data_IF_588412876841
#
_entry.id   IF_588412876841
#
_cell.length_a   1.000
_cell.length_b   1.000
_cell.length_c   1.000
_cell.angle_alpha   90.00
_cell.angle_beta   90.00
_cell.angle_gamma   90.00
#
_symmetry.space_group_name_H-M   'P 1'
#
loop_
_entity.id
_entity.type
_entity.pdbx_description
1 polymer ?
#
# COMPACT_ATOMS: atom_id res chain seq x y z
N UNK A 1 25.91 -59.11 -3.03
CA UNK A 1 26.59 -58.24 -4.26
C UNK A 1 27.27 -56.97 -3.30
N UNK A 2 28.96 -56.91 -3.49
CA UNK A 2 29.80 -56.55 -3.34
C UNK A 2 30.58 -55.54 -4.19
N UNK A 3 30.18 -55.43 -5.09
CA UNK A 3 30.73 -54.33 -6.25
C UNK A 3 30.08 -54.40 -7.72
N UNK A 4 30.36 -53.13 -8.35
CA UNK A 4 29.80 -52.60 -10.06
C UNK A 4 31.36 -52.73 -10.33
N UNK A 5 31.11 -52.78 -12.17
CA UNK A 5 32.36 -52.78 -13.04
C UNK A 5 31.69 -52.61 -14.25
N UNK A 6 32.56 -51.72 -14.85
CA UNK A 6 32.18 -51.00 -16.75
C UNK A 6 32.34 -52.55 -17.09
N UNK A 7 32.10 -52.32 -18.65
CA UNK A 7 32.80 -53.21 -19.57
C UNK A 7 32.61 -52.91 -20.79
N UNK A 8 32.23 -53.78 -21.77
CA UNK A 8 31.97 -53.12 -23.07
C UNK A 8 30.65 -52.36 -23.70
N UNK A 9 30.14 -52.88 -23.09
CA UNK A 9 28.05 -52.93 -23.39
C UNK A 9 28.11 -51.76 -22.01
N UNK A 10 28.13 -51.47 -20.75
CA UNK A 10 28.06 -50.83 -20.15
C UNK A 10 29.45 -49.95 -19.63
N UNK A 11 29.79 -48.79 -20.45
CA UNK A 11 31.00 -48.11 -20.59
C UNK A 11 30.73 -46.90 -19.33
N UNK A 12 31.98 -46.57 -19.53
CA UNK A 12 32.37 -45.49 -18.29
C UNK A 12 31.08 -44.56 -19.01
N UNK A 13 31.11 -43.79 -18.00
CA UNK A 13 29.96 -42.24 -18.24
C UNK A 13 30.76 -41.19 -19.20
N UNK A 14 32.45 -41.21 -19.33
CA UNK A 14 33.08 -40.15 -20.45
C UNK A 14 34.08 -41.17 -21.10
N UNK A 15 34.45 -40.88 -21.66
CA UNK A 15 35.60 -41.41 -22.67
C UNK A 15 36.91 -41.73 -22.12
N UNK A 16 37.31 -42.57 -22.00
CA UNK A 16 38.69 -42.97 -21.15
C UNK A 16 40.03 -42.65 -22.41
N UNK A 17 41.08 -43.01 -22.36
CA UNK A 17 41.80 -41.64 -21.25
C UNK A 17 41.31 -40.30 -21.53
N UNK A 18 40.76 -39.92 -22.60
CA UNK A 18 40.87 -38.13 -22.96
C UNK A 18 40.18 -37.36 -21.75
N UNK A 19 39.59 -38.31 -21.10
CA UNK A 19 38.72 -37.51 -19.51
C UNK A 19 38.92 -38.25 -18.40
N UNK A 20 40.55 -38.54 -17.91
CA UNK A 20 40.75 -39.18 -17.06
C UNK A 20 40.65 -38.28 -15.82
N UNK A 21 40.98 -36.92 -15.94
CA UNK A 21 40.58 -36.37 -14.32
C UNK A 21 39.08 -35.68 -14.32
N UNK A 22 37.94 -36.77 -15.32
CA UNK A 22 36.99 -36.59 -14.33
C UNK A 22 36.21 -37.74 -13.38
N UNK A 23 35.91 -36.79 -12.18
CA UNK A 23 35.18 -37.74 -11.02
C UNK A 23 33.39 -37.01 -11.77
N UNK A 24 33.11 -38.49 -11.38
CA UNK A 24 31.27 -38.11 -11.59
C UNK A 24 30.30 -38.97 -10.78
N UNK A 25 28.94 -38.61 -10.86
CA UNK A 25 27.80 -39.53 -10.40
C UNK A 25 26.93 -39.65 -11.44
N UNK A 26 26.51 -40.36 -12.19
CA UNK A 26 25.29 -40.22 -13.63
C UNK A 26 24.68 -40.76 -13.36
N UNK A 27 23.12 -40.49 -13.52
CA UNK A 27 22.34 -41.38 -13.45
C UNK A 27 21.53 -41.77 -14.89
N UNK A 28 20.61 -42.81 -15.16
CA UNK A 28 20.02 -42.75 -15.68
C UNK A 28 18.50 -42.69 -15.77
N UNK A 29 17.13 -41.80 -16.27
CA UNK A 29 15.87 -41.83 -15.83
C UNK A 29 15.10 -43.29 -16.33
N UNK A 30 14.28 -43.61 -15.86
CA UNK A 30 13.38 -45.15 -15.86
C UNK A 30 12.15 -45.13 -15.61
N UNK A 31 11.26 -45.79 -15.94
CA UNK A 31 11.88 -46.61 -17.14
C UNK A 31 12.29 -46.28 -18.59
N UNK A 32 13.00 -47.03 -19.12
CA UNK A 32 13.46 -46.60 -20.86
C UNK A 32 13.89 -45.36 -21.25
N UNK A 33 15.08 -44.46 -20.14
CA UNK A 33 15.47 -43.77 -20.02
C UNK A 33 16.22 -42.86 -21.06
N UNK A 34 15.88 -41.74 -21.61
CA UNK A 34 16.41 -40.50 -21.88
C UNK A 34 16.93 -39.36 -21.30
N UNK A 35 16.99 -39.23 -19.51
CA UNK A 35 18.07 -38.12 -19.34
C UNK A 35 18.27 -38.60 -17.80
N UNK A 36 19.18 -37.55 -17.43
CA UNK A 36 20.05 -38.16 -16.35
C UNK A 36 20.06 -36.67 -15.29
N UNK A 37 20.61 -37.15 -13.99
CA UNK A 37 21.02 -36.60 -12.99
C UNK A 37 22.38 -36.90 -13.07
N UNK A 38 23.34 -35.71 -12.59
CA UNK A 38 24.55 -35.47 -12.52
C UNK A 38 25.64 -34.62 -11.66
N UNK A 39 26.40 -35.39 -11.24
CA UNK A 39 27.51 -34.66 -10.03
C UNK A 39 28.98 -34.65 -10.85
N UNK A 40 29.54 -33.62 -11.26
CA UNK A 40 31.17 -33.93 -12.02
C UNK A 40 31.99 -33.37 -11.55
N UNK A 41 33.18 -33.31 -11.38
CA UNK A 41 33.92 -32.67 -10.92
C UNK A 41 35.22 -32.90 -12.13
N UNK A 42 35.70 -31.76 -12.25
CA UNK A 42 36.72 -31.67 -13.35
C UNK A 42 38.35 -31.21 -12.66
N UNK A 43 39.19 -31.63 -13.00
CA UNK A 43 40.21 -31.66 -11.92
C UNK A 43 41.37 -30.92 -13.06
N UNK A 44 41.50 -31.00 -13.79
CA UNK A 44 42.52 -30.65 -14.96
C UNK A 44 42.62 -29.60 -14.79
N UNK A 45 43.68 -28.90 -14.14
CA UNK A 45 44.73 -27.67 -13.71
C UNK A 45 44.20 -26.67 -14.69
N UNK A 46 43.66 -25.47 -14.39
CA UNK A 46 43.52 -24.28 -14.74
C UNK A 46 41.81 -24.48 -16.02
N UNK A 47 41.11 -25.68 -15.51
CA UNK A 47 40.04 -25.46 -16.21
C UNK A 47 39.00 -26.70 -15.22
N UNK A 48 39.00 -26.38 -13.90
CA UNK A 48 38.44 -27.19 -12.99
C UNK A 48 36.81 -26.76 -12.83
N UNK A 49 36.03 -27.74 -12.91
CA UNK A 49 34.97 -27.30 -12.39
C UNK A 49 34.07 -28.05 -12.00
N UNK A 50 32.87 -27.63 -11.20
CA UNK A 50 32.00 -28.77 -10.76
C UNK A 50 30.60 -28.28 -11.30
N UNK A 51 30.12 -29.84 -11.99
CA UNK A 51 28.60 -29.35 -12.95
C UNK A 51 27.83 -30.41 -11.98
N UNK A 52 26.66 -29.59 -12.26
CA UNK A 52 25.40 -30.02 -11.68
C UNK A 52 24.35 -30.09 -12.38
N UNK A 53 23.76 -31.40 -12.93
CA UNK A 53 22.70 -31.95 -13.47
C UNK A 53 21.51 -32.22 -13.01
N UNK A 54 20.33 -31.51 -12.92
CA UNK A 54 19.04 -32.02 -12.33
C UNK A 54 18.29 -32.43 -13.53
N UNK A 55 17.79 -33.21 -14.23
CA UNK A 55 16.80 -33.27 -15.16
C UNK A 55 15.30 -32.93 -14.88
N UNK A 56 14.89 -32.91 -13.86
CA UNK A 56 13.25 -32.25 -13.67
C UNK A 56 13.81 -30.70 -12.91
N UNK A 57 13.16 -31.61 -11.28
CA UNK A 57 13.22 -30.71 -10.28
C UNK A 57 14.45 -30.70 -9.64
N UNK A 58 14.87 -29.72 -8.54
CA UNK A 58 16.02 -29.10 -7.38
C UNK A 58 15.09 -28.88 -6.84
N UNK A 59 15.16 -29.83 -5.39
CA UNK A 59 14.62 -29.14 -3.96
C UNK A 59 16.43 -28.97 -3.04
N UNK A 60 16.57 -27.36 -2.68
CA UNK A 60 17.53 -26.99 -1.77
C UNK A 60 16.84 -26.53 -0.30
N UNK A 61 16.61 -27.28 0.67
CA UNK A 61 16.51 -27.15 1.70
C UNK A 61 17.17 -27.18 3.14
N UNK A 62 18.28 -25.84 3.33
CA UNK A 62 19.33 -25.28 4.41
C UNK A 62 18.28 -25.03 5.66
N UNK A 63 18.56 -25.92 6.50
CA UNK A 63 17.70 -25.70 8.19
C UNK A 63 18.57 -24.53 9.21
N UNK A 64 19.61 -24.29 9.04
CA UNK A 64 20.12 -23.28 9.38
C UNK A 64 20.87 -22.34 8.22
N UNK A 65 22.07 -21.63 8.34
CA UNK A 65 22.85 -20.71 7.46
C UNK A 65 23.02 -21.32 6.40
N UNK A 66 22.28 -20.98 5.11
CA UNK A 66 23.31 -21.09 3.75
C UNK A 66 24.14 -19.75 3.63
N UNK A 67 25.72 -19.88 3.10
CA UNK A 67 26.61 -18.64 2.83
C UNK A 67 26.93 -19.60 1.49
N UNK A 68 27.07 -18.29 0.12
CA UNK A 68 27.82 -18.25 -0.89
C UNK A 68 29.05 -17.21 -0.72
N UNK A 69 29.74 -17.70 -1.32
CA UNK A 69 31.37 -16.68 -1.58
C UNK A 69 31.44 -17.33 -3.46
N UNK A 70 31.20 -16.38 -4.37
CA UNK A 70 32.02 -15.96 -5.92
C UNK A 70 33.00 -15.00 -5.66
N UNK A 71 33.98 -15.72 -6.29
CA UNK A 71 35.21 -15.31 -6.27
C UNK A 71 35.08 -13.97 -7.88
N UNK A 72 34.10 -14.24 -8.63
CA UNK A 72 34.28 -13.55 -9.67
C UNK A 72 32.47 -13.61 -10.46
N UNK A 73 32.03 -14.20 -11.04
CA UNK A 73 30.58 -13.84 -11.88
C UNK A 73 29.85 -14.65 -11.09
N UNK A 74 28.58 -14.14 -11.34
CA UNK A 74 27.41 -15.00 -11.21
C UNK A 74 26.66 -14.84 -12.31
N UNK A 75 26.48 -16.01 -12.84
CA UNK A 75 24.99 -16.14 -14.01
C UNK A 75 24.02 -16.40 -13.67
N UNK A 76 22.91 -15.89 -13.78
CA UNK A 76 21.27 -16.94 -13.91
C UNK A 76 20.63 -16.42 -14.50
N UNK A 77 20.22 -17.90 -15.32
CA UNK A 77 18.86 -17.76 -16.32
C UNK A 77 17.43 -18.17 -15.92
N UNK A 78 16.70 -17.68 -16.16
CA UNK A 78 15.29 -18.31 -15.74
C UNK A 78 14.23 -18.04 -16.57
N UNK A 79 13.94 -19.12 -17.56
CA UNK A 79 12.77 -18.74 -18.55
C UNK A 79 11.33 -18.86 -18.10
N UNK A 80 11.11 -19.28 -17.17
CA UNK A 80 10.36 -18.81 -16.20
C UNK A 80 9.81 -18.29 -15.29
N UNK A 81 9.10 -18.15 -14.09
CA UNK A 81 8.75 -16.96 -12.79
C UNK A 81 10.00 -17.09 -12.09
N UNK A 82 10.34 -16.27 -11.29
CA UNK A 82 11.34 -16.17 -10.08
C UNK A 82 9.73 -15.82 -9.14
N UNK A 83 10.49 -16.86 -7.82
CA UNK A 83 9.09 -16.24 -6.73
C UNK A 83 10.12 -16.07 -5.63
N UNK A 84 10.50 -15.02 -4.83
CA UNK A 84 10.98 -14.86 -3.61
C UNK A 84 10.09 -14.33 -2.40
N UNK A 85 10.49 -14.91 -0.85
CA UNK A 85 10.12 -14.45 -0.39
C UNK A 85 10.59 -14.41 1.01
N UNK A 86 11.11 -13.44 1.59
CA UNK A 86 12.02 -12.58 3.18
C UNK A 86 10.71 -12.43 4.34
N UNK A 87 10.87 -13.45 4.76
CA UNK A 87 9.66 -13.48 6.03
C UNK A 87 10.78 -12.44 7.09
N UNK A 88 11.81 -11.43 6.98
CA UNK A 88 12.55 -10.69 7.87
C UNK A 88 13.12 -9.73 6.96
N UNK A 89 14.26 -9.22 7.61
CA UNK A 89 15.17 -8.19 6.51
C UNK A 89 15.31 -8.44 5.59
N UNK A 90 16.16 -7.78 4.50
CA UNK A 90 16.89 -8.51 3.27
C UNK A 90 17.43 -6.61 3.31
N UNK A 91 18.73 -7.01 3.35
CA UNK A 91 19.83 -6.15 3.36
C UNK A 91 20.83 -6.57 2.01
N UNK A 92 20.73 -4.80 0.75
CA UNK A 92 21.17 -5.16 -0.52
C UNK A 92 22.32 -4.03 -0.48
N UNK A 93 23.42 -4.46 -0.94
CA UNK A 93 24.42 -3.28 -1.02
C UNK A 93 25.15 -3.73 -2.25
N UNK A 94 25.07 -2.91 -3.48
CA UNK A 94 25.87 -2.55 -4.66
C UNK A 94 26.55 -0.94 -4.72
N UNK A 95 27.91 -1.65 -4.99
CA UNK A 95 28.78 -0.93 -5.06
C UNK A 95 28.80 -0.01 -6.03
N UNK A 96 29.05 -1.02 -7.30
CA UNK A 96 28.71 -0.73 -8.37
C UNK A 96 27.49 0.03 -9.28
N UNK A 97 26.97 -0.16 -10.30
CA UNK A 97 26.02 0.12 -10.98
C UNK A 97 25.07 -0.63 -10.53
N UNK A 98 23.57 -0.31 -10.45
CA UNK A 98 22.40 -0.97 -10.38
C UNK A 98 21.56 -0.96 -12.09
N UNK A 99 21.29 -1.86 -13.05
CA UNK A 99 20.85 -1.91 -14.25
C UNK A 99 19.47 -2.46 -13.66
N UNK A 100 18.40 -1.51 -13.93
CA UNK A 100 16.69 -2.76 -14.21
C UNK A 100 16.14 -2.11 -15.01
N UNK A 101 15.49 -3.13 -16.10
CA UNK A 101 14.22 -3.19 -16.92
C UNK A 101 13.55 -3.70 -16.63
N UNK A 102 12.43 -3.58 -16.26
CA UNK A 102 10.96 -4.18 -16.76
C UNK A 102 10.22 -3.97 -18.02
N UNK A 103 9.92 -4.69 -18.78
CA UNK A 103 9.20 -4.75 -19.90
C UNK A 103 7.97 -4.62 -19.77
N UNK A 104 7.18 -4.72 -18.95
CA UNK A 104 5.69 -5.13 -18.30
C UNK A 104 5.65 -4.02 -17.24
N UNK A 105 4.82 -4.28 -16.32
CA UNK A 105 4.34 -3.19 -14.91
C UNK A 105 5.61 -3.82 -13.76
N UNK A 106 5.96 -2.86 -12.79
CA UNK A 106 6.11 -2.34 -11.61
C UNK A 106 5.54 -2.12 -10.59
N UNK A 107 5.13 -3.29 -9.55
CA UNK A 107 4.19 -2.91 -8.67
C UNK A 107 5.13 -2.86 -7.56
N UNK A 108 5.28 -1.60 -6.68
CA UNK A 108 5.83 -1.50 -5.31
C UNK A 108 4.81 -1.23 -4.38
N UNK A 109 4.93 -2.04 -3.18
CA UNK A 109 4.05 -1.57 -2.28
C UNK A 109 4.86 -0.82 -1.01
N UNK A 110 5.23 -0.40 0.16
CA UNK A 110 5.31 0.07 1.15
C UNK A 110 4.74 0.50 2.34
N UNK A 111 4.96 -0.64 3.49
CA UNK A 111 3.65 -0.64 4.28
C UNK A 111 4.07 0.26 5.64
N UNK A 112 5.12 1.11 5.31
CA UNK A 112 5.67 2.26 6.31
C UNK A 112 5.83 3.70 5.45
N UNK A 113 7.43 3.54 5.27
CA UNK A 113 8.26 4.71 4.51
C UNK A 113 9.05 4.51 3.66
N UNK A 114 9.12 4.36 2.35
CA UNK A 114 10.20 5.38 1.28
C UNK A 114 10.91 6.28 1.77
N UNK A 115 12.39 5.69 1.62
CA UNK A 115 13.58 6.96 1.57
C UNK A 115 14.08 6.94 0.36
N UNK A 116 14.62 8.12 -0.32
CA UNK A 116 15.23 8.08 -1.39
C UNK A 116 16.22 9.47 -0.89
N UNK A 117 17.66 9.17 -1.14
CA UNK A 117 18.44 10.02 -1.13
C UNK A 117 19.35 10.01 -2.70
N UNK A 118 19.49 10.80 -3.44
CA UNK A 118 20.16 10.81 -4.61
C UNK A 118 21.08 11.90 -4.88
N UNK A 119 22.44 11.81 -5.09
CA UNK A 119 23.40 12.85 -4.73
C UNK A 119 23.42 13.44 -6.21
N UNK A 120 23.05 13.41 -7.13
CA UNK A 120 23.11 14.06 -8.46
C UNK A 120 21.76 14.53 -9.35
N UNK A 121 21.36 13.70 -9.62
CA UNK A 121 20.03 13.53 -10.27
C UNK A 121 18.88 12.50 -9.79
N UNK A 122 18.13 12.87 -10.43
CA UNK A 122 16.57 12.09 -10.31
C UNK A 122 15.67 12.80 -11.46
N UNK A 123 15.57 11.86 -12.92
CA UNK A 123 15.24 12.00 -13.89
C UNK A 123 13.76 10.57 -14.11
N UNK A 124 12.79 11.44 -13.88
CA UNK A 124 11.45 10.67 -14.63
C UNK A 124 11.00 11.25 -15.68
N UNK A 125 10.42 10.04 -16.20
CA UNK A 125 9.64 10.14 -17.72
C UNK A 125 8.45 9.28 -17.98
N UNK A 126 7.23 9.30 -18.13
CA UNK A 126 5.70 8.90 -18.61
C UNK A 126 5.37 9.32 -19.48
N UNK A 127 5.01 8.32 -20.69
CA UNK A 127 4.44 8.59 -21.79
C UNK A 127 3.18 9.49 -22.22
N UNK A 128 2.72 8.93 -20.68
CA UNK A 128 1.27 9.61 -20.60
C UNK A 128 0.72 10.27 -19.47
N UNK A 129 1.17 9.94 -18.38
CA UNK A 129 0.94 10.81 -17.27
C UNK A 129 1.86 10.21 -15.65
N UNK A 130 1.95 11.02 -15.05
CA UNK A 130 2.46 11.23 -14.08
C UNK A 130 1.67 11.81 -12.99
N UNK A 131 1.19 10.87 -11.70
CA UNK A 131 0.44 11.36 -10.61
C UNK A 131 1.09 11.30 -9.42
N UNK A 132 0.80 12.36 -8.17
CA UNK A 132 1.79 12.32 -7.52
C UNK A 132 0.43 12.97 -6.31
N UNK A 133 -0.10 11.47 -5.50
CA UNK A 133 -1.10 12.28 -4.90
C UNK A 133 -0.86 11.88 -3.03
N UNK A 134 -1.25 12.85 -2.05
CA UNK A 134 -0.65 12.68 -0.87
C UNK A 134 -1.79 12.85 0.08
N UNK A 135 -2.18 12.66 1.34
CA UNK A 135 -3.50 12.49 1.85
C UNK A 135 -3.94 13.92 2.25
N UNK A 136 -2.57 14.37 2.85
CA UNK A 136 -2.59 15.91 3.85
C UNK A 136 -1.61 16.68 3.29
N UNK A 137 -0.33 16.73 2.58
CA UNK A 137 0.82 17.87 2.20
C UNK A 137 1.21 17.12 1.02
N UNK A 138 1.94 17.33 0.03
CA UNK A 138 2.95 17.58 -0.55
C UNK A 138 4.07 18.64 -0.34
N UNK A 139 5.10 18.76 -0.27
CA UNK A 139 6.19 20.10 -0.20
C UNK A 139 7.31 19.30 -0.94
N UNK A 140 7.42 20.21 -1.95
CA UNK A 140 8.84 20.63 -2.78
C UNK A 140 9.71 21.79 -2.52
N UNK A 141 10.86 21.48 -1.53
CA UNK A 141 11.65 22.40 -1.67
C UNK A 141 13.10 22.00 -2.62
N UNK A 142 13.40 23.43 -3.04
CA UNK A 142 14.37 23.76 -4.19
C UNK A 142 15.11 24.76 -3.09
N UNK A 143 16.45 24.49 -4.20
CA UNK A 143 17.83 25.47 -3.88
C UNK A 143 17.50 26.71 -4.46
N UNK A 144 17.46 26.64 -5.74
CA UNK A 144 17.93 27.74 -6.57
C UNK A 144 16.45 27.96 -7.42
N UNK A 145 15.97 27.24 -8.32
CA UNK A 145 14.82 27.31 -9.43
C UNK A 145 13.89 25.78 -9.38
N UNK A 146 12.21 26.69 -8.88
CA UNK A 146 11.03 25.34 -9.54
C UNK A 146 10.45 25.69 -10.58
N UNK A 147 10.44 24.97 -11.21
CA UNK A 147 10.05 25.38 -12.87
C UNK A 147 8.91 24.00 -13.20
N UNK A 148 7.93 24.93 -13.19
CA UNK A 148 6.62 23.58 -14.10
C UNK A 148 5.83 24.84 -15.37
N UNK A 149 6.08 23.67 -16.50
CA UNK A 149 5.66 24.10 -17.65
C UNK A 149 5.23 23.25 -18.62
N UNK A 150 3.68 23.87 -19.04
CA UNK A 150 3.01 23.44 -20.02
C UNK A 150 2.84 23.84 -21.65
N UNK A 151 2.94 23.40 -22.64
CA UNK A 151 2.96 24.27 -23.66
C UNK A 151 3.65 25.21 -23.83
N UNK A 152 3.29 26.41 -24.00
CA UNK A 152 4.21 27.70 -23.99
C UNK A 152 3.69 28.71 -22.13
N UNK A 153 3.06 27.81 -21.87
CA UNK A 153 2.77 28.33 -19.80
C UNK A 153 4.02 27.84 -19.06
N UNK A 154 4.38 28.60 -18.22
CA UNK A 154 5.39 28.86 -17.28
C UNK A 154 4.56 29.27 -15.47
N UNK A 155 5.15 28.19 -14.77
CA UNK A 155 5.04 29.20 -13.35
C UNK A 155 6.51 28.75 -12.78
N UNK A 156 7.59 29.70 -12.11
CA UNK A 156 8.68 29.56 -11.90
C UNK A 156 8.70 30.93 -10.63
N UNK A 157 9.46 29.79 -9.71
CA UNK A 157 9.94 30.17 -8.31
C UNK A 157 11.35 30.17 -8.46
N UNK A 158 12.11 31.34 -7.85
CA UNK A 158 13.67 31.43 -8.02
C UNK A 158 13.74 32.63 -6.94
N UNK A 159 15.11 32.83 -6.67
CA UNK A 159 15.19 34.09 -5.24
C UNK A 159 14.58 35.47 -5.88
N UNK A 160 14.19 35.95 -6.85
CA UNK A 160 13.79 37.11 -7.59
C UNK A 160 12.04 37.38 -7.55
N UNK A 161 11.59 36.08 -7.19
CA UNK A 161 10.12 35.92 -6.69
C UNK A 161 9.41 34.54 -7.53
N UNK A 162 8.13 34.94 -8.01
CA UNK A 162 7.10 33.66 -8.87
C UNK A 162 7.12 35.08 -9.93
N UNK A 163 7.86 34.29 -11.47
CA UNK A 163 6.90 34.27 -12.32
C UNK A 163 5.74 33.35 -13.07
N UNK A 164 4.73 34.13 -13.31
CA UNK A 164 3.71 33.56 -14.20
C UNK A 164 3.39 33.66 -15.33
N UNK A 165 3.49 32.72 -16.40
CA UNK A 165 3.60 33.19 -17.62
C UNK A 165 2.42 32.71 -18.78
N UNK A 166 1.32 32.88 -19.46
CA UNK A 166 0.46 32.05 -20.49
C UNK A 166 -0.19 33.30 -21.10
N UNK A 167 -1.20 32.43 -22.48
CA UNK A 167 -1.70 33.38 -23.05
C UNK A 167 -2.80 33.95 -23.10
N UNK A 168 -3.43 33.54 -21.77
CA UNK A 168 -4.71 34.07 -20.58
C UNK A 168 -3.85 33.83 -19.37
N UNK A 169 -4.17 34.57 -17.88
CA UNK A 169 -4.09 34.22 -17.12
C UNK A 169 -5.68 34.31 -15.98
N UNK A 170 -6.03 33.17 -16.02
CA UNK A 170 -7.47 32.74 -15.35
C UNK A 170 -6.92 32.59 -13.95
N UNK A 171 -7.30 33.87 -12.71
CA UNK A 171 -6.77 33.52 -11.73
C UNK A 171 -8.08 33.66 -11.23
N UNK A 172 -9.00 33.17 -10.17
CA UNK A 172 -10.04 32.46 -9.91
C UNK A 172 -11.62 32.56 -10.05
N UNK A 173 -10.97 32.30 -11.98
CA UNK A 173 -12.19 31.65 -12.65
C UNK A 173 -12.72 30.22 -12.51
N UNK A 174 -12.88 29.86 -11.41
CA UNK A 174 -13.85 28.92 -11.71
C UNK A 174 -13.88 27.16 -12.28
N UNK A 175 -12.50 26.76 -12.27
CA UNK A 175 -12.26 25.31 -13.15
C UNK A 175 -12.22 24.51 -11.90
N UNK A 176 -12.81 23.43 -12.47
CA UNK A 176 -12.48 21.93 -11.47
C UNK A 176 -10.97 21.24 -11.79
N UNK A 177 -10.03 21.45 -11.06
CA UNK A 177 -8.82 20.71 -11.10
C UNK A 177 -9.24 19.17 -11.50
N UNK A 178 -8.93 18.42 -12.22
CA UNK A 178 -8.46 17.04 -12.29
C UNK A 178 -7.87 16.28 -11.21
N UNK A 179 -8.50 14.91 -10.57
CA UNK A 179 -7.63 14.34 -9.27
C UNK A 179 -6.59 12.99 -9.53
N UNK A 180 -5.84 13.27 -9.23
CA UNK A 180 -5.09 12.72 -9.33
C UNK A 180 -5.11 11.22 -8.61
N UNK A 181 -4.99 9.79 -9.93
CA UNK A 181 -5.31 9.14 -9.79
C UNK A 181 -4.75 8.00 -8.72
N UNK A 182 -5.38 6.95 -7.74
CA UNK A 182 -4.82 6.22 -6.43
C UNK A 182 -4.08 5.28 -7.23
N UNK A 183 -3.07 4.85 -7.00
CA UNK A 183 -2.08 3.60 -7.06
C UNK A 183 -3.11 2.75 -6.72
N UNK A 184 -3.04 1.10 -7.33
CA UNK A 184 -3.26 -0.11 -7.27
C UNK A 184 -2.51 -0.89 -7.84
N UNK A 185 -1.67 -1.43 -6.95
CA UNK A 185 -0.46 -2.70 -6.95
C UNK A 185 -1.18 -3.82 -6.73
N UNK A 186 -0.06 -4.22 -7.60
CA UNK A 186 -0.92 -5.87 -7.02
C UNK A 186 0.20 -6.63 -6.70
N UNK A 187 -0.51 -7.58 -5.82
CA UNK A 187 -0.11 -8.45 -4.67
C UNK A 187 0.87 -9.04 -5.37
N UNK A 188 2.60 -9.88 -4.73
CA UNK A 188 2.87 -10.49 -5.32
C UNK A 188 2.78 -11.96 -4.79
N UNK A 189 2.60 -13.22 -5.74
CA UNK A 189 2.54 -14.57 -5.66
C UNK A 189 3.67 -14.94 -4.83
N UNK A 190 3.17 -15.74 -3.66
CA UNK A 190 3.90 -16.46 -2.82
C UNK A 190 5.25 -18.24 -3.80
N UNK A 191 6.38 -17.82 -2.96
CA UNK A 191 6.95 -19.55 -3.69
C UNK A 191 6.57 -20.23 -2.83
N UNK A 192 6.66 -21.62 -3.76
CA UNK A 192 6.57 -22.72 -3.18
C UNK A 192 7.20 -23.22 -2.23
N UNK A 193 7.48 -24.55 -0.74
CA UNK A 193 8.51 -24.83 -0.26
C UNK A 193 9.12 -25.72 -1.22
N UNK A 194 10.11 -25.84 -0.73
CA UNK A 194 11.31 -27.29 -1.23
C UNK A 194 10.91 -28.70 -0.39
N UNK A 195 10.99 -29.52 -0.95
CA UNK A 195 10.49 -31.09 -0.61
C UNK A 195 11.08 -31.05 1.02
N UNK A 196 10.46 -31.87 1.97
CA UNK A 196 10.39 -31.99 3.00
C UNK A 196 11.03 -33.68 3.12
N UNK A 197 11.85 -33.76 4.38
CA UNK A 197 11.57 -35.42 4.79
C UNK A 197 12.24 -35.56 6.14
N UNK A 198 11.10 -36.21 6.94
CA UNK A 198 11.74 -37.20 8.50
C UNK A 198 12.39 -37.96 8.59
N UNK A 199 13.44 -37.68 8.99
CA UNK A 199 14.44 -38.81 9.25
C UNK A 199 14.45 -40.10 9.89
N UNK A 200 14.00 -41.52 9.42
CA UNK A 200 13.67 -42.40 9.47
C UNK A 200 12.01 -43.04 8.82
N UNK A 201 11.35 -41.88 8.10
CA UNK A 201 9.92 -42.20 7.77
C UNK A 201 10.88 -42.14 6.14
N UNK A 202 9.68 -43.43 5.40
CA UNK A 202 10.04 -43.20 4.15
C UNK A 202 8.87 -42.07 3.42
N UNK A 203 9.69 -40.67 2.71
CA UNK A 203 9.04 -39.76 2.12
C UNK A 203 8.04 -40.27 1.38
N UNK A 204 6.58 -39.95 1.81
CA UNK A 204 5.66 -39.72 0.20
C UNK A 204 5.50 -38.35 -0.41
N UNK A 205 6.06 -38.36 -1.34
CA UNK A 205 5.85 -37.36 -2.31
C UNK A 205 4.49 -36.52 -2.56
N UNK A 206 4.26 -35.60 -1.72
CA UNK A 206 3.60 -34.96 -1.59
C UNK A 206 3.56 -33.29 -2.22
N UNK A 207 3.15 -33.25 -3.41
CA UNK A 207 3.07 -32.14 -3.93
C UNK A 207 3.15 -30.95 -2.86
N UNK A 208 3.96 -30.11 -3.01
CA UNK A 208 4.03 -28.88 -2.17
C UNK A 208 2.66 -28.44 -1.97
N UNK A 209 2.03 -28.41 -0.94
CA UNK A 209 0.08 -27.81 -0.82
C UNK A 209 0.49 -26.14 -1.33
N UNK A 210 -0.20 -25.25 -1.92
CA UNK A 210 -0.41 -24.08 -2.77
C UNK A 210 -0.27 -23.12 -1.41
N UNK A 211 0.50 -22.98 -0.51
CA UNK A 211 0.28 -21.95 0.44
C UNK A 211 -0.27 -20.65 0.45
N UNK A 212 -1.14 -20.41 0.55
CA UNK A 212 -1.75 -18.94 0.74
C UNK A 212 -1.84 -17.76 -0.26
N UNK A 213 -3.00 -17.09 0.39
CA UNK A 213 -3.36 -15.76 -0.38
C UNK A 213 -2.22 -15.01 -0.58
N UNK A 214 -2.55 -13.38 -0.92
CA UNK A 214 -1.54 -12.79 -0.60
C UNK A 214 -1.90 -11.98 0.55
N UNK A 215 -0.52 -11.58 1.63
CA UNK A 215 -0.60 -10.60 2.20
C UNK A 215 -1.50 -9.52 2.28
N UNK A 216 -2.47 -9.10 3.27
CA UNK A 216 -3.76 -7.97 3.00
C UNK A 216 -2.91 -6.88 2.59
N UNK A 217 -3.48 -6.15 1.93
CA UNK A 217 -2.77 -4.81 1.48
C UNK A 217 -3.74 -3.56 2.31
N UNK A 218 -4.38 -4.40 4.12
CA UNK A 218 -5.07 -3.71 4.47
C UNK A 218 -4.18 -1.88 4.78
N UNK A 219 -3.08 -2.14 5.37
CA UNK A 219 -2.32 -1.51 5.49
C UNK A 219 -2.31 0.06 5.04
N UNK A 220 -2.86 0.03 3.45
CA UNK A 220 -2.80 1.01 2.30
C UNK A 220 -4.14 1.60 2.59
N UNK A 221 -5.28 1.14 3.27
CA UNK A 221 -5.95 1.32 3.36
C UNK A 221 -6.25 2.70 4.71
N UNK A 222 -5.81 3.81 4.71
CA UNK A 222 -6.38 4.70 5.34
C UNK A 222 -7.52 4.75 5.41
N UNK A 223 -8.35 4.17 6.98
CA UNK A 223 -9.96 4.36 7.31
C UNK A 223 -10.25 5.57 7.54
N UNK A 224 -10.31 6.59 7.06
CA UNK A 224 -11.06 7.91 7.70
C UNK A 224 -12.07 7.57 8.57
N UNK A 225 -12.28 7.95 9.85
CA UNK A 225 -13.76 7.31 10.29
C UNK A 225 -14.59 8.88 10.70
N UNK A 226 -15.74 8.47 10.04
CA UNK A 226 -17.44 9.46 10.18
C UNK A 226 -17.19 9.29 11.92
N UNK A 227 -17.12 9.89 13.21
CA UNK A 227 -17.76 9.89 14.28
C UNK A 227 -19.07 10.75 14.31
N UNK A 228 -20.03 10.39 14.63
CA UNK A 228 -21.29 11.39 15.26
C UNK A 228 -21.71 10.98 16.34
N UNK A 229 -21.94 12.17 16.73
CA UNK A 229 -22.52 12.22 18.47
C UNK A 229 -23.91 12.24 18.25
N UNK A 230 -24.60 11.24 18.68
CA UNK A 230 -26.25 11.86 18.65
C UNK A 230 -26.40 12.24 20.70
N UNK A 231 -27.23 13.45 20.15
CA UNK A 231 -27.50 14.18 21.19
C UNK A 231 -28.90 14.56 21.00
N UNK A 232 -29.92 14.70 22.23
CA UNK A 232 -31.28 15.89 21.77
C UNK A 232 -30.66 17.18 21.44
N UNK A 233 -30.20 17.90 22.08
CA UNK A 233 -29.53 19.51 21.17
C UNK A 233 -27.58 19.35 21.47
N UNK A 234 -27.19 20.09 20.89
CA UNK A 234 -25.95 20.30 20.58
C UNK A 234 -25.53 20.40 21.76
N UNK A 235 -24.09 20.34 22.10
CA UNK A 235 -23.34 19.95 23.40
C UNK A 235 -24.07 19.48 24.78
N UNK A 236 -25.68 18.96 24.67
CA UNK A 236 -25.71 18.21 25.27
C UNK A 236 -25.10 16.69 25.72
N UNK A 237 -25.40 15.78 26.84
CA UNK A 237 -25.27 14.10 26.86
C UNK A 237 -26.02 13.72 26.14
N UNK A 238 -24.81 12.68 24.82
CA UNK A 238 -25.34 12.00 24.06
C UNK A 238 -26.30 10.69 24.35
N UNK A 239 -26.94 10.13 23.68
CA UNK A 239 -27.44 8.79 23.90
C UNK A 239 -26.47 7.78 23.78
N UNK A 240 -26.34 6.73 24.74
CA UNK A 240 -25.48 5.77 25.05
C UNK A 240 -27.12 4.88 25.50
N UNK A 241 -26.04 3.50 24.69
CA UNK A 241 -26.64 2.13 24.33
C UNK A 241 -27.99 2.24 23.55
N UNK A 242 -28.17 3.02 22.55
CA UNK A 242 -29.59 3.25 21.87
C UNK A 242 -29.83 2.71 20.66
N UNK A 243 -30.44 2.05 20.15
CA UNK A 243 -30.44 1.63 18.77
C UNK A 243 -30.18 2.30 17.54
N UNK A 244 -29.64 1.87 17.01
CA UNK A 244 -29.59 3.01 15.56
C UNK A 244 -29.19 2.50 14.15
N UNK A 245 -29.34 2.75 13.23
CA UNK A 245 -29.19 2.04 11.81
C UNK A 245 -28.55 3.66 11.30
N UNK A 246 -27.12 3.41 10.41
CA UNK A 246 -26.91 4.25 9.83
C UNK A 246 -26.46 4.21 8.50
N UNK A 247 -26.59 4.80 7.63
CA UNK A 247 -27.05 5.03 6.31
C UNK A 247 -25.75 5.94 5.52
N UNK A 248 -24.97 5.23 4.38
CA UNK A 248 -24.40 6.49 3.22
C UNK A 248 -25.31 6.54 2.12
N UNK A 249 -25.19 7.77 1.95
CA UNK A 249 -25.81 7.88 0.35
C UNK A 249 -27.37 7.27 -0.18
N UNK A 250 -28.08 6.71 1.32
CA UNK A 250 -28.95 5.99 1.46
C UNK A 250 -29.22 4.42 1.79
N UNK A 251 -27.61 3.54 1.45
CA UNK A 251 -27.63 2.22 1.58
C UNK A 251 -27.22 2.07 3.46
N UNK A 252 -28.15 1.08 3.93
CA UNK A 252 -27.38 0.98 5.34
C UNK A 252 -25.95 0.54 5.40
N UNK A 253 -25.01 1.09 6.43
CA UNK A 253 -23.74 0.32 6.27
C UNK A 253 -23.35 0.16 7.45
N UNK A 254 -23.86 0.55 8.56
CA UNK A 254 -24.18 -0.57 10.13
C UNK A 254 -25.47 -0.19 10.23
N UNK A 255 -25.42 -1.59 11.75
CA UNK A 255 -26.79 -1.22 12.90
C UNK A 255 -25.86 -1.68 14.51
N UNK A 256 -26.48 -1.12 14.90
CA UNK A 256 -25.94 -1.12 16.69
C UNK A 256 -26.46 -0.17 17.70
N UNK A 257 -25.78 -0.57 19.00
CA UNK A 257 -25.91 0.42 19.89
C UNK A 257 -25.23 1.84 19.54
N UNK A 258 -25.47 2.96 19.90
CA UNK A 258 -24.50 3.89 19.59
C UNK A 258 -23.52 3.91 21.21
N UNK A 259 -22.66 3.78 20.89
CA UNK A 259 -21.75 4.06 22.48
C UNK A 259 -21.32 4.95 22.63
N UNK A 260 -20.35 5.00 24.10
CA UNK A 260 -19.99 5.99 25.27
C UNK A 260 -20.71 7.40 25.06
N UNK A 261 -21.07 8.20 25.65
CA UNK A 261 -21.37 9.18 25.14
C UNK A 261 -22.17 10.10 23.91
N UNK A 262 -22.81 9.08 23.61
CA UNK A 262 -23.92 8.92 21.83
C UNK A 262 -23.59 8.94 20.88
N UNK A 263 -22.22 8.12 20.82
CA UNK A 263 -21.07 8.36 19.59
C UNK A 263 -21.34 6.96 18.47
N UNK A 264 -21.82 6.94 17.55
CA UNK A 264 -21.54 6.74 16.08
C UNK A 264 -20.49 6.59 15.29
N UNK A 265 -19.93 5.64 15.16
CA UNK A 265 -18.91 5.65 14.02
C UNK A 265 -18.87 4.69 12.75
N UNK A 266 -18.41 5.07 11.82
CA UNK A 266 -18.13 4.18 10.15
C UNK A 266 -16.96 4.44 9.58
N UNK A 267 -16.91 3.74 8.70
CA UNK A 267 -15.37 4.26 7.80
C UNK A 267 -15.92 5.33 6.36
N UNK A 268 -15.15 6.47 6.60
CA UNK A 268 -15.54 7.01 5.48
C UNK A 268 -15.06 6.39 4.47
N UNK A 269 -15.83 6.95 3.38
CA UNK A 269 -15.55 6.48 1.91
C UNK A 269 -15.82 7.88 0.95
N UNK A 270 -14.75 8.04 0.34
CA UNK A 270 -14.13 9.02 -0.50
C UNK A 270 -15.66 9.05 -1.83
N UNK A 271 -16.24 10.53 -2.16
CA UNK A 271 -16.99 10.63 -2.36
C UNK A 271 -18.60 10.11 -2.07
N UNK A 272 -18.37 10.16 -0.56
CA UNK A 272 -19.98 9.94 0.18
C UNK A 272 -20.47 11.28 0.18
N UNK A 273 -21.66 11.69 -0.01
CA UNK A 273 -22.35 12.79 0.02
C UNK A 273 -23.28 13.16 1.23
N UNK A 274 -23.73 12.15 1.62
CA UNK A 274 -24.25 12.00 3.23
C UNK A 274 -24.00 10.89 4.08
N UNK A 275 -24.60 11.18 4.89
CA UNK A 275 -25.04 10.09 6.18
C UNK A 275 -26.12 10.35 7.00
N UNK A 276 -26.69 8.91 7.24
CA UNK A 276 -28.43 9.38 7.64
C UNK A 276 -27.87 8.51 8.98
N UNK A 277 -28.34 8.55 10.47
CA UNK A 277 -28.56 8.14 11.59
C UNK A 277 -30.41 8.32 11.46
N UNK A 278 -30.54 7.09 11.94
CA UNK A 278 -32.11 6.44 12.61
C UNK A 278 -31.97 6.29 13.61
N UNK A 279 -32.61 6.05 14.33
CA UNK A 279 -33.05 5.99 15.96
C UNK A 279 -34.12 5.05 15.95
N UNK A 280 -34.35 4.19 17.08
CA UNK A 280 -35.64 3.33 17.36
C UNK A 280 -37.20 3.70 17.26
N UNK A 281 -36.51 5.52 17.97
CA UNK A 281 -37.73 6.15 17.93
C UNK A 281 -38.13 6.75 16.10
N UNK A 282 -37.86 6.20 15.46
CA UNK A 282 -37.86 6.80 14.20
C UNK A 282 -37.45 8.34 13.71
N UNK A 283 -36.43 8.82 14.68
CA UNK A 283 -35.63 9.91 14.32
C UNK A 283 -34.79 9.43 13.48
N UNK A 284 -34.26 10.68 12.34
CA UNK A 284 -33.96 10.61 11.42
C UNK A 284 -32.70 11.93 11.45
N UNK A 285 -31.46 11.59 11.84
CA UNK A 285 -30.65 12.79 11.05
C UNK A 285 -29.42 12.26 10.67
N UNK A 286 -29.84 13.73 9.40
CA UNK A 286 -28.47 13.76 8.17
C UNK A 286 -27.69 14.47 8.48
N UNK A 287 -26.82 13.87 7.84
CA UNK A 287 -25.01 14.79 8.11
C UNK A 287 -24.87 14.86 6.20
N UNK A 288 -24.68 16.17 6.04
CA UNK A 288 -24.36 16.35 4.63
C UNK A 288 -22.44 16.46 4.69
N UNK A 289 -22.06 15.47 3.66
CA UNK A 289 -20.64 15.84 3.68
C UNK A 289 -20.12 16.74 2.62
N UNK A 290 -19.50 17.81 3.11
CA UNK A 290 -18.82 18.35 2.29
C UNK A 290 -17.08 18.46 2.20
N UNK A 291 -17.07 18.35 0.78
CA UNK A 291 -15.46 18.49 0.35
C UNK A 291 -14.62 19.41 0.83
N UNK A 292 -14.98 20.41 0.77
CA UNK A 292 -14.79 21.66 1.47
C UNK A 292 -15.80 23.36 2.10
N UNK A 293 -15.74 23.58 2.79
CA UNK A 293 -16.55 24.86 3.11
C UNK A 293 -16.66 26.12 1.66
N UNK A 294 -17.72 26.53 2.18
CA UNK A 294 -18.02 27.63 1.16
C UNK A 294 -17.05 29.19 2.10
N UNK A 295 -16.60 30.02 1.40
CA UNK A 295 -16.14 31.31 1.68
C UNK A 295 -17.66 32.24 2.26
N UNK A 296 -17.20 33.18 3.27
CA UNK A 296 -18.23 34.15 3.80
C UNK A 296 -19.13 33.44 4.36
N UNK A 297 -20.54 34.40 4.76
CA UNK A 297 -21.48 33.85 5.92
C UNK A 297 -22.22 32.55 6.00
N UNK A 298 -21.71 31.63 4.42
CA UNK A 298 -22.85 30.54 4.87
C UNK A 298 -21.28 29.77 5.21
N UNK A 299 -19.88 29.96 4.91
CA UNK A 299 -19.04 28.94 5.73
C UNK A 299 -18.75 29.28 7.27
N UNK A 300 -19.25 30.33 7.73
CA UNK A 300 -19.06 30.76 8.93
C UNK A 300 -20.50 29.58 9.92
N UNK A 301 -21.38 29.68 8.81
CA UNK A 301 -23.06 28.64 9.26
C UNK A 301 -22.34 26.90 9.41
N UNK A 302 -21.75 26.40 7.98
CA UNK A 302 -20.91 25.40 7.90
C UNK A 302 -19.84 25.13 9.03
N UNK A 303 -18.61 26.02 9.21
CA UNK A 303 -18.00 25.78 10.57
C UNK A 303 -18.98 25.66 11.89
N UNK A 304 -19.87 26.33 12.10
CA UNK A 304 -20.94 26.20 12.87
C UNK A 304 -21.97 25.07 13.27
N UNK A 305 -21.73 24.62 12.13
CA UNK A 305 -22.88 23.22 12.07
C UNK A 305 -22.15 21.97 12.11
N UNK A 306 -20.68 22.04 11.76
CA UNK A 306 -19.69 20.93 12.47
C UNK A 306 -19.60 20.73 13.72
N UNK A 307 -19.35 22.09 14.27
CA UNK A 307 -19.10 22.18 15.67
C UNK A 307 -20.41 21.68 16.28
N UNK A 308 -21.69 21.52 15.86
CA UNK A 308 -23.14 20.59 16.35
C UNK A 308 -24.02 21.68 16.37
N UNK A 309 -24.28 22.84 15.97
CA UNK A 309 -24.98 23.76 16.03
C UNK A 309 -26.57 23.74 14.69
N UNK A 310 -27.62 23.40 15.34
CA UNK A 310 -28.44 23.51 13.78
C UNK A 310 -29.28 24.33 13.71
N UNK A 311 -29.63 24.78 12.09
CA UNK A 311 -30.99 25.44 12.23
C UNK A 311 -32.20 24.67 12.59
N UNK A 312 -32.96 25.57 13.21
CA UNK A 312 -34.28 24.38 13.74
C UNK A 312 -35.49 25.69 12.73
N UNK A 313 -35.54 24.59 11.50
CA UNK A 313 -36.90 25.28 10.88
C UNK A 313 -38.09 24.24 11.31
N UNK A 314 -38.33 25.59 12.36
CA UNK A 314 -40.19 24.60 12.67
C UNK A 314 -40.71 25.52 14.01
N UNK A 315 -41.86 26.71 13.68
CA UNK A 315 -42.58 26.95 14.45
C UNK A 315 -42.46 28.42 14.84
N UNK A 316 -43.16 29.18 14.60
CA UNK A 316 -43.43 30.59 15.00
C UNK A 316 -43.10 30.86 16.47
N UNK A 317 -42.10 31.12 16.95
CA UNK A 317 -42.69 31.58 18.52
C UNK A 317 -42.78 33.17 18.54
N UNK A 318 -43.49 33.62 19.75
CA UNK A 318 -44.37 34.64 19.43
C UNK A 318 -43.66 36.03 19.50
N UNK A 319 -42.49 35.93 19.28
CA UNK A 319 -41.39 37.34 19.93
C UNK A 319 -41.27 38.23 18.49
N UNK A 320 -41.65 37.80 17.48
CA UNK A 320 -41.84 38.62 16.18
C UNK A 320 -39.75 38.73 15.71
N UNK A 321 -38.80 38.06 15.84
CA UNK A 321 -37.97 37.83 15.60
C UNK A 321 -37.83 37.01 14.41
N UNK A 322 -38.11 37.51 13.08
CA UNK A 322 -37.75 36.77 11.57
C UNK A 322 -36.21 37.12 11.14
N UNK A 323 -35.45 36.53 12.23
CA UNK A 323 -33.65 36.79 11.67
C UNK A 323 -33.12 35.52 11.98
N UNK A 324 -33.26 34.37 11.04
CA UNK A 324 -32.93 32.98 11.70
C UNK A 324 -31.23 32.98 12.48
N UNK A 325 -30.55 33.93 11.33
CA UNK A 325 -29.07 33.81 11.77
C UNK A 325 -28.64 34.51 13.29
N UNK A 326 -30.19 35.69 13.10
CA UNK A 326 -29.71 36.26 14.77
C UNK A 326 -29.51 34.92 16.24
N UNK A 327 -30.41 34.41 16.14
CA UNK A 327 -30.72 33.37 16.86
C UNK A 327 -29.07 32.28 17.40
N UNK A 328 -28.98 32.08 15.99
CA UNK A 328 -27.47 31.04 16.29
C UNK A 328 -26.42 32.09 16.87
N UNK A 329 -26.40 33.47 15.84
CA UNK A 329 -25.43 33.99 16.48
C UNK A 329 -25.00 34.57 18.12
N UNK A 330 -26.68 34.54 18.59
CA UNK A 330 -26.55 34.52 19.93
C UNK A 330 -26.63 33.15 21.03
N UNK A 331 -26.60 31.67 20.49
CA UNK A 331 -26.29 30.83 21.16
C UNK A 331 -24.58 31.15 20.87
N UNK A 332 -24.40 31.36 19.73
CA UNK A 332 -22.53 31.16 19.66
C UNK A 332 -22.32 32.18 20.77
N UNK A 333 -22.57 33.47 21.14
CA UNK A 333 -22.08 34.52 21.64
C UNK A 333 -22.15 34.14 23.26
N UNK A 334 -23.29 33.92 23.54
CA UNK A 334 -24.07 32.84 25.57
C UNK A 334 -23.11 32.14 25.82
N UNK A 335 -22.59 30.89 24.29
CA UNK A 335 -21.52 29.90 25.05
C UNK A 335 -20.21 30.26 24.96
N UNK A 336 -19.85 31.32 24.29
CA UNK A 336 -18.59 31.95 24.58
C UNK A 336 -18.30 32.98 25.79
N UNK A 337 -19.81 33.33 26.13
CA UNK A 337 -20.02 34.61 27.36
C UNK A 337 -19.43 33.17 28.63
N UNK A 338 -20.14 32.35 28.64
CA UNK A 338 -19.88 31.26 29.80
C UNK A 338 -18.49 30.53 30.28
N UNK A 339 -17.19 31.33 29.97
CA UNK A 339 -16.00 30.65 30.61
C UNK A 339 -16.11 30.96 31.42
N UNK A 340 -16.39 29.45 32.67
CA UNK A 340 -16.41 30.27 33.89
C UNK A 340 -14.93 29.75 34.41
N UNK A 341 -14.75 31.33 35.23
CA UNK A 341 -13.67 31.54 35.90
C UNK A 341 -13.57 30.63 37.10
N UNK A 342 -13.07 29.35 37.26
CA UNK A 342 -12.80 28.89 38.50
C UNK A 342 -11.83 29.57 39.31
N UNK A 343 -12.18 30.28 40.60
CA UNK A 343 -11.53 30.85 41.65
C UNK A 343 -11.26 29.57 42.88
N UNK A 344 -9.76 29.81 43.00
CA UNK A 344 -9.19 29.32 44.06
C UNK A 344 -9.26 30.09 44.96
N UNK A 345 -9.61 29.64 46.01
CA UNK A 345 -9.00 29.78 47.61
C UNK A 345 -9.55 29.47 48.61
N UNK A 346 -9.18 27.96 48.78
CA UNK A 346 -9.72 27.89 50.56
C UNK A 346 -9.84 26.24 50.78
#
# INVERSE_FOLDING_TARGET
MIGRVYHGLNRPPYKLPEHKTRSTIKTNSSKGGDGFNEIRFEDKKGEEQVFYHAEKDVDQRTKNDHRSWLGNDRHKIVEGKVYSEYRSDEHHLTQGDQFQQVNKNQHITIGESQFSAIAEKLMQYAGSEMHYKAGNQIIIEVGTELTLKAGSGLIKLDPGGVTIVGAGLKLNEGGSGGSAAKAGPIQPNRPLEADNSVAGFVSDPKQAEIIQAPLPLDFLEKKDEVRFKIAPVPGAKGYDGVPYKLYRDGALISEGLTGPGGMVSAHHQEGASQYEVELYNGARIQFDVLEKFSEGAEGELQKASNRGFRRFDGAEHPDGLNDPDKYLRQQYQDAKGKIATGDADD
#
